data_IF_402554173576
#
_entry.id   IF_402554173576
#
_cell.length_a   1.000
_cell.length_b   1.000
_cell.length_c   1.000
_cell.angle_alpha   90.00
_cell.angle_beta   90.00
_cell.angle_gamma   90.00
#
_symmetry.space_group_name_H-M   'P 1'
#
loop_
_entity.id
_entity.type
_entity.pdbx_description
1 polymer ?
#
# COMPACT_ATOMS: atom_id res chain seq x y z
N UNK A 1 4.07 -12.49 -4.26
CA UNK A 1 3.21 -12.05 -5.70
C UNK A 1 3.82 -10.46 -5.74
N UNK A 2 4.60 -9.85 -5.28
CA UNK A 2 5.07 -8.36 -5.52
C UNK A 2 5.56 -7.72 -6.70
N UNK A 3 5.84 -9.44 -7.14
CA UNK A 3 7.02 -9.58 -8.67
C UNK A 3 6.15 -9.04 -10.13
N UNK A 4 4.77 -8.86 -9.87
CA UNK A 4 3.82 -8.87 -11.48
C UNK A 4 3.69 -7.08 -11.66
N UNK A 5 2.70 -6.30 -10.22
CA UNK A 5 2.62 -5.09 -10.34
C UNK A 5 3.26 -4.38 -10.82
N UNK A 6 4.77 -4.54 -10.37
CA UNK A 6 6.18 -3.33 -11.35
C UNK A 6 6.62 -3.55 -12.48
N UNK A 7 5.41 -4.48 -13.05
CA UNK A 7 5.86 -4.69 -14.70
C UNK A 7 4.82 -3.85 -15.54
N UNK A 8 3.66 -3.62 -15.38
CA UNK A 8 2.71 -2.72 -15.93
C UNK A 8 2.71 -1.23 -16.12
N UNK A 9 3.35 -0.87 -15.66
CA UNK A 9 3.94 0.38 -15.18
C UNK A 9 5.19 0.99 -16.01
N UNK A 10 5.57 0.04 -17.43
CA UNK A 10 6.55 0.56 -17.54
C UNK A 10 5.91 -0.05 -19.10
N UNK A 11 4.79 0.43 -19.57
CA UNK A 11 4.42 0.46 -21.33
C UNK A 11 4.16 2.27 -21.07
N UNK A 12 5.43 3.06 -20.75
CA UNK A 12 4.97 4.40 -21.79
C UNK A 12 4.69 4.04 -23.38
N UNK A 13 3.81 4.06 -23.41
CA UNK A 13 2.96 4.13 -24.87
C UNK A 13 3.59 5.56 -25.37
N UNK A 14 4.83 5.05 -26.51
CA UNK A 14 5.20 6.20 -27.70
C UNK A 14 4.55 7.45 -28.06
N UNK A 15 4.05 8.55 -27.68
CA UNK A 15 3.56 9.26 -28.65
C UNK A 15 3.38 8.68 -30.18
N UNK A 16 2.10 8.56 -30.45
CA UNK A 16 1.85 7.88 -32.03
C UNK A 16 1.90 9.30 -32.70
N UNK A 17 2.74 8.71 -33.54
CA UNK A 17 3.16 9.98 -34.87
C UNK A 17 1.56 10.75 -35.07
N UNK A 18 0.69 10.12 -35.12
CA UNK A 18 -0.95 10.82 -34.88
C UNK A 18 -0.91 12.40 -33.59
N UNK A 19 -0.39 12.11 -32.74
CA UNK A 19 -0.39 13.00 -31.77
C UNK A 19 0.50 13.88 -31.85
N UNK A 20 1.90 13.43 -32.26
CA UNK A 20 2.80 14.32 -32.31
C UNK A 20 2.33 15.62 -34.03
N UNK A 21 1.62 14.96 -34.58
CA UNK A 21 0.68 15.73 -35.79
C UNK A 21 -0.42 17.07 -35.12
N UNK A 22 -0.88 16.11 -34.39
CA UNK A 22 -2.19 16.82 -33.70
C UNK A 22 -1.41 17.86 -32.63
N UNK A 23 -0.61 17.90 -32.30
CA UNK A 23 -0.05 18.68 -31.11
C UNK A 23 0.74 19.91 -31.47
N UNK A 24 1.28 19.74 -32.86
CA UNK A 24 2.06 20.35 -33.39
C UNK A 24 0.75 21.43 -33.95
N UNK A 25 0.15 20.88 -34.84
CA UNK A 25 -0.98 21.40 -35.91
C UNK A 25 -1.82 22.65 -34.28
N UNK A 26 -1.85 22.39 -33.47
CA UNK A 26 -2.83 23.03 -32.25
C UNK A 26 -1.72 24.05 -31.77
N UNK A 27 -0.17 24.10 -32.34
CA UNK A 27 0.58 24.95 -31.28
C UNK A 27 0.60 26.53 -32.16
N UNK A 28 1.32 27.34 -31.56
CA UNK A 28 2.07 28.73 -31.55
C UNK A 28 2.32 28.60 -33.24
N UNK A 29 3.58 27.69 -33.62
CA UNK A 29 4.41 27.92 -34.47
C UNK A 29 3.02 27.50 -35.78
N UNK A 30 2.44 26.35 -35.76
CA UNK A 30 1.53 26.17 -36.39
C UNK A 30 0.67 27.65 -37.37
N UNK A 31 0.17 28.30 -35.97
CA UNK A 31 -0.58 29.43 -35.85
C UNK A 31 0.46 30.34 -36.99
N UNK A 32 1.41 31.00 -36.95
CA UNK A 32 2.27 31.51 -37.86
C UNK A 32 2.76 30.80 -38.96
N UNK A 33 2.85 29.64 -39.26
CA UNK A 33 3.02 28.93 -40.89
C UNK A 33 1.68 29.31 -41.39
N UNK A 34 0.40 29.10 -40.60
CA UNK A 34 -0.73 29.69 -41.40
C UNK A 34 -0.40 30.84 -41.80
N UNK A 35 -0.59 32.07 -40.73
CA UNK A 35 -0.91 33.05 -40.85
C UNK A 35 0.24 33.62 -42.21
N UNK A 36 1.19 33.18 -42.08
CA UNK A 36 2.21 33.66 -43.32
C UNK A 36 1.93 33.08 -44.84
N UNK A 37 1.49 31.79 -44.68
CA UNK A 37 0.88 31.26 -46.19
C UNK A 37 -0.26 31.76 -46.71
N UNK A 38 -0.94 32.36 -46.01
CA UNK A 38 -2.21 33.40 -45.98
C UNK A 38 -1.91 34.68 -46.76
N UNK A 39 -1.28 34.76 -45.82
CA UNK A 39 -0.85 36.93 -46.54
C UNK A 39 0.09 36.75 -47.59
N UNK A 40 1.12 35.50 -47.85
CA UNK A 40 1.70 34.78 -48.76
C UNK A 40 1.11 34.66 -49.93
N UNK A 41 -0.05 33.81 -50.21
CA UNK A 41 -1.34 33.88 -50.98
C UNK A 41 -1.92 34.94 -51.53
N UNK A 42 -2.15 35.63 -50.68
CA UNK A 42 -3.07 37.37 -51.17
C UNK A 42 -1.89 38.03 -51.69
N UNK A 43 -0.44 38.22 -51.01
CA UNK A 43 0.54 39.29 -51.86
C UNK A 43 0.45 38.64 -53.23
N UNK A 44 0.59 36.74 -53.87
CA UNK A 44 0.56 36.59 -55.00
C UNK A 44 -0.29 37.17 -56.08
N UNK A 45 -1.68 37.26 -55.47
CA UNK A 45 -2.84 38.20 -56.03
C UNK A 45 -2.66 38.84 -55.91
N UNK A 46 -1.93 40.22 -55.24
CA UNK A 46 -1.41 41.54 -55.83
C UNK A 46 -0.43 41.67 -56.63
N UNK A 47 0.84 40.60 -56.81
CA UNK A 47 1.09 40.73 -58.44
C UNK A 47 1.05 40.48 -59.57
N UNK A 48 -0.67 39.84 -59.51
CA UNK A 48 -1.09 40.23 -60.89
C UNK A 48 -0.72 38.55 -61.07
N UNK A 49 0.03 37.52 -60.56
CA UNK A 49 0.13 36.27 -61.15
C UNK A 49 -1.05 35.61 -61.43
N UNK A 50 -2.05 35.53 -60.91
CA UNK A 50 -3.99 34.91 -60.54
C UNK A 50 -4.59 35.65 -60.77
N UNK A 51 -5.48 35.48 -61.32
CA UNK A 51 -7.06 36.45 -60.59
C UNK A 51 -7.12 35.68 -59.41
N UNK A 52 -7.81 36.92 -58.62
CA UNK A 52 -8.76 36.58 -57.19
C UNK A 52 -9.65 35.39 -57.25
N UNK A 53 -10.42 35.03 -58.12
CA UNK A 53 -11.30 34.23 -58.22
C UNK A 53 -10.46 32.83 -57.81
N UNK A 54 -9.81 32.71 -59.00
CA UNK A 54 -8.45 31.69 -58.91
C UNK A 54 -7.83 31.13 -57.33
N UNK A 55 -7.32 32.29 -56.88
CA UNK A 55 -6.64 32.61 -55.65
C UNK A 55 -7.38 32.17 -54.25
N UNK A 56 -8.32 32.79 -54.45
CA UNK A 56 -9.68 32.55 -53.65
C UNK A 56 -9.88 31.00 -53.61
N UNK A 57 -10.48 30.79 -54.77
CA UNK A 57 -10.64 28.91 -54.80
C UNK A 57 -9.72 28.31 -54.51
N UNK A 58 -8.41 28.23 -54.98
CA UNK A 58 -7.48 27.40 -54.25
C UNK A 58 -7.46 27.45 -52.81
N UNK A 59 -7.29 28.62 -52.28
CA UNK A 59 -6.53 29.00 -51.10
C UNK A 59 -8.46 28.43 -50.24
N UNK A 60 -9.41 28.40 -50.33
CA UNK A 60 -10.54 28.32 -49.65
C UNK A 60 -10.47 26.03 -49.74
N UNK A 61 -10.21 25.93 -50.85
CA UNK A 61 -10.29 24.55 -50.98
C UNK A 61 -8.84 23.83 -50.47
N UNK A 62 -7.70 24.30 -50.04
CA UNK A 62 -6.99 24.00 -49.23
C UNK A 62 -6.97 24.33 -47.52
N UNK A 63 -7.66 25.00 -47.27
CA UNK A 63 -7.81 25.66 -45.76
C UNK A 63 -8.88 24.90 -45.73
N UNK A 64 -10.18 24.38 -46.67
CA UNK A 64 -10.74 23.18 -46.02
C UNK A 64 -10.25 22.05 -46.09
N UNK A 65 -9.66 21.51 -46.75
CA UNK A 65 -9.25 20.23 -46.71
C UNK A 65 -8.51 19.96 -45.28
N UNK A 66 -7.50 20.84 -45.43
CA UNK A 66 -6.86 20.96 -43.79
C UNK A 66 -8.33 20.85 -42.62
N UNK A 67 -9.11 22.08 -42.46
CA UNK A 67 -9.94 21.89 -41.40
C UNK A 67 -10.61 20.74 -41.20
N UNK A 68 -11.08 19.85 -42.37
CA UNK A 68 -11.18 18.05 -42.23
C UNK A 68 -9.83 17.42 -42.04
N UNK A 69 -8.84 17.36 -42.20
CA UNK A 69 -8.50 16.26 -41.83
C UNK A 69 -7.92 16.62 -40.61
N UNK A 70 -7.49 17.88 -40.17
CA UNK A 70 -7.39 18.12 -38.25
C UNK A 70 -8.98 17.48 -37.60
N UNK A 71 -10.06 17.75 -38.07
CA UNK A 71 -11.38 17.34 -37.17
C UNK A 71 -11.24 15.90 -36.87
N UNK A 72 -10.71 15.07 -38.40
CA UNK A 72 -10.51 13.61 -38.41
C UNK A 72 -9.60 13.31 -37.58
N UNK A 73 -8.66 13.87 -37.81
CA UNK A 73 -7.53 13.54 -36.27
C UNK A 73 -7.84 13.32 -34.65
N UNK A 74 -8.38 14.85 -34.27
CA UNK A 74 -9.23 15.13 -33.26
C UNK A 74 -9.90 13.99 -33.06
N UNK A 75 -10.60 13.34 -33.70
CA UNK A 75 -11.67 12.34 -33.63
C UNK A 75 -11.31 10.95 -32.89
N UNK A 76 -10.39 10.51 -34.20
CA UNK A 76 -9.22 9.85 -34.07
C UNK A 76 -8.54 9.90 -32.71
N UNK A 77 -7.83 10.68 -32.04
CA UNK A 77 -7.40 11.15 -30.63
C UNK A 77 -8.32 10.82 -29.86
N UNK A 78 -9.77 11.62 -29.74
CA UNK A 78 -10.79 11.48 -28.69
C UNK A 78 -11.26 10.20 -28.61
N UNK A 79 -11.10 8.91 -29.61
CA UNK A 79 -11.61 7.76 -29.42
C UNK A 79 -10.45 7.38 -28.60
N UNK A 80 -9.07 7.33 -29.41
CA UNK A 80 -8.26 6.73 -28.54
C UNK A 80 -8.12 6.64 -26.94
N UNK A 81 -8.22 8.00 -26.93
CA UNK A 81 -8.30 8.67 -25.24
C UNK A 81 -9.53 8.21 -24.40
N UNK A 82 -10.57 7.72 -24.93
CA UNK A 82 -11.79 7.47 -24.60
C UNK A 82 -11.58 5.70 -23.96
N UNK A 83 -11.05 4.84 -25.44
CA UNK A 83 -10.52 3.40 -24.71
C UNK A 83 -9.49 3.68 -23.95
N UNK A 84 -8.32 4.49 -23.58
CA UNK A 84 -7.44 4.14 -22.48
C UNK A 84 -8.22 4.96 -21.42
N UNK A 85 -9.24 5.78 -21.04
CA UNK A 85 -10.15 6.30 -20.00
C UNK A 85 -10.56 4.39 -19.49
N UNK A 86 -11.29 3.79 -20.29
CA UNK A 86 -12.01 3.12 -19.69
C UNK A 86 -10.64 1.60 -19.56
N UNK A 87 -10.06 1.44 -19.78
CA UNK A 87 -8.45 0.63 -19.71
C UNK A 87 -8.07 1.12 -18.29
N UNK A 88 -8.21 2.43 -17.89
CA UNK A 88 -7.72 3.04 -16.79
C UNK A 88 -8.87 2.63 -15.62
N UNK A 89 -10.13 2.91 -15.99
CA UNK A 89 -11.25 2.54 -15.08
C UNK A 89 -11.29 0.95 -14.60
N UNK A 90 -11.52 -0.28 -15.84
CA UNK A 90 -10.74 -1.17 -15.67
C UNK A 90 -9.57 -1.64 -14.42
N UNK A 91 -8.63 -0.57 -14.43
CA UNK A 91 -7.10 -0.81 -13.64
C UNK A 91 -7.72 -0.41 -12.23
N UNK A 92 -8.93 0.93 -12.18
CA UNK A 92 -8.94 1.40 -10.77
C UNK A 92 -10.48 0.45 -10.13
N UNK A 93 -11.10 -0.81 -10.66
CA UNK A 93 -12.06 -1.37 -10.14
C UNK A 93 -10.94 -2.72 -10.00
N UNK A 94 -10.09 -3.41 -10.52
CA UNK A 94 -8.72 -4.16 -9.81
C UNK A 94 -8.18 -3.71 -8.79
N UNK A 95 -8.04 -2.18 -8.53
CA UNK A 95 -7.44 -2.01 -7.34
C UNK A 95 -8.25 -1.74 -6.49
N UNK A 96 -9.47 -1.56 -6.48
CA UNK A 96 -10.50 -1.49 -5.26
C UNK A 96 -11.02 -3.14 -4.96
N UNK A 97 -11.25 -4.38 -5.68
CA UNK A 97 -10.84 -5.45 -5.03
C UNK A 97 -9.59 -5.95 -3.90
N UNK A 98 -8.47 -5.44 -4.76
CA UNK A 98 -7.13 -5.52 -3.48
C UNK A 98 -7.12 -4.84 -2.64
N UNK A 99 -7.67 -3.72 -2.62
CA UNK A 99 -8.36 -3.09 -0.91
C UNK A 99 -9.22 -3.72 -0.83
N UNK A 100 -9.68 -4.01 -0.96
CA UNK A 100 -11.20 -4.78 -0.25
C UNK A 100 -10.84 -6.06 0.35
N UNK A 101 -9.57 -6.79 -0.23
CA UNK A 101 -8.99 -7.53 0.18
C UNK A 101 -8.19 -7.58 1.54
N UNK A 102 -7.35 -6.78 1.28
CA UNK A 102 -6.46 -5.96 2.35
C UNK A 102 -7.22 -5.51 3.62
N UNK A 103 -8.79 -5.05 3.35
CA UNK A 103 -9.19 -5.05 4.63
C UNK A 103 -9.71 -5.77 5.13
N UNK A 104 -10.24 -7.05 4.92
CA UNK A 104 -10.74 -8.35 5.53
C UNK A 104 -9.30 -8.55 6.29
N UNK A 105 -7.94 -8.98 5.28
CA UNK A 105 -7.01 -9.30 5.87
C UNK A 105 -6.64 -8.45 7.44
N UNK A 106 -7.29 -7.23 7.41
CA UNK A 106 -6.72 -6.04 8.35
C UNK A 106 -7.74 -7.02 9.56
N UNK A 107 -8.77 -7.08 9.50
CA UNK A 107 -9.85 -7.81 10.57
C UNK A 107 -9.69 -8.96 10.76
N UNK A 108 -9.15 -9.97 10.18
CA UNK A 108 -8.53 -10.93 10.69
C UNK A 108 -7.34 -10.75 11.89
N UNK A 109 -6.51 -10.25 10.99
CA UNK A 109 -4.98 -10.11 11.63
C UNK A 109 -5.84 -9.04 13.21
N UNK A 110 -6.22 -8.43 12.94
CA UNK A 110 -7.24 -8.01 14.62
C UNK A 110 -7.60 -8.91 15.46
N UNK A 111 -8.55 -9.86 14.68
CA UNK A 111 -9.11 -10.83 15.53
C UNK A 111 -8.03 -11.79 16.37
N UNK A 112 -7.23 -11.87 15.42
CA UNK A 112 -5.68 -12.86 15.87
C UNK A 112 -4.85 -12.21 17.27
N UNK A 113 -4.89 -10.79 17.28
CA UNK A 113 -4.05 -10.09 17.94
C UNK A 113 -5.08 -9.71 19.58
N UNK A 114 -6.80 -9.73 19.26
CA UNK A 114 -7.68 -10.09 20.16
C UNK A 114 -7.30 -11.36 20.81
N UNK A 115 -7.09 -12.55 20.30
CA UNK A 115 -6.87 -13.28 20.60
C UNK A 115 -5.62 -14.15 21.12
N UNK A 116 -4.35 -13.35 20.77
CA UNK A 116 -3.29 -13.18 21.67
C UNK A 116 -3.07 -12.69 22.85
N UNK A 117 -3.97 -11.48 22.96
CA UNK A 117 -4.12 -10.44 23.94
C UNK A 117 -4.38 -11.70 25.51
N UNK A 118 -5.75 -12.15 25.05
CA UNK A 118 -6.78 -13.06 25.78
C UNK A 118 -5.63 -13.84 26.64
N UNK A 119 -4.58 -14.66 25.51
CA UNK A 119 -3.70 -15.57 25.88
C UNK A 119 -2.65 -14.90 26.73
N UNK A 120 -2.13 -13.84 26.61
CA UNK A 120 -0.90 -13.24 27.12
C UNK A 120 -1.88 -13.03 28.80
N UNK A 121 -3.12 -12.83 28.97
CA UNK A 121 -3.70 -12.46 30.29
C UNK A 121 -3.78 -13.68 31.09
N UNK A 122 -4.03 -14.97 30.34
CA UNK A 122 -4.44 -16.22 31.00
C UNK A 122 -2.73 -16.88 31.52
N UNK A 123 -2.02 -16.49 30.71
CA UNK A 123 -0.12 -16.50 31.21
C UNK A 123 -0.01 -16.43 32.27
N UNK A 124 -0.29 -14.56 32.21
CA UNK A 124 -0.18 -13.85 33.38
C UNK A 124 -0.59 -14.51 35.02
N UNK A 125 -2.26 -15.02 34.73
CA UNK A 125 -2.93 -15.14 35.93
C UNK A 125 -2.04 -16.55 36.16
N UNK A 126 -1.91 -17.66 35.31
CA UNK A 126 -1.11 -18.63 36.27
C UNK A 126 0.16 -18.29 36.27
N UNK A 127 0.95 -17.45 35.99
CA UNK A 127 2.24 -17.19 36.78
C UNK A 127 2.26 -16.54 37.93
N UNK A 128 0.95 -15.69 38.39
CA UNK A 128 0.76 -15.48 39.58
C UNK A 128 0.11 -16.56 40.85
N UNK A 129 -0.44 -17.83 39.97
CA UNK A 129 -0.99 -18.63 40.69
C UNK A 129 0.62 -19.57 41.31
N UNK A 130 0.95 -19.76 40.09
CA UNK A 130 2.26 -20.55 40.53
C UNK A 130 3.06 -20.00 41.56
N UNK A 131 3.20 -18.37 41.63
CA UNK A 131 3.95 -17.55 42.56
C UNK A 131 3.54 -17.82 43.61
N UNK A 132 1.96 -17.81 43.96
CA UNK A 132 1.97 -18.17 45.38
C UNK A 132 1.71 -19.47 46.13
N UNK A 133 2.11 -20.68 45.25
CA UNK A 133 2.01 -21.95 45.39
C UNK A 133 3.25 -22.17 46.21
N UNK A 134 4.72 -21.31 45.30
CA UNK A 134 6.19 -21.44 45.45
C UNK A 134 5.96 -20.55 47.06
N UNK A 135 5.35 -19.73 46.93
CA UNK A 135 5.95 -18.85 48.47
C UNK A 135 5.00 -19.61 49.44
N UNK A 136 3.93 -20.57 49.41
CA UNK A 136 3.02 -21.44 49.99
C UNK A 136 4.33 -22.87 50.09
N UNK A 137 4.45 -23.47 49.61
CA UNK A 137 5.56 -24.18 49.28
C UNK A 137 6.74 -23.83 50.18
N UNK A 138 7.49 -23.02 50.41
CA UNK A 138 8.56 -22.27 50.68
C UNK A 138 8.37 -21.77 52.38
N UNK A 139 6.78 -22.08 52.50
CA UNK A 139 6.31 -21.09 53.97
C UNK A 139 6.53 -22.93 54.63
N UNK A 140 5.68 -23.83 54.26
CA UNK A 140 5.56 -25.26 54.71
C UNK A 140 7.14 -25.60 54.94
N UNK A 141 8.05 -25.29 54.14
CA UNK A 141 9.52 -26.04 54.01
C UNK A 141 10.18 -25.32 55.42
N UNK A 142 9.92 -24.03 55.37
CA UNK A 142 10.69 -23.55 56.85
C UNK A 142 10.00 -23.99 58.35
N UNK A 143 8.44 -24.24 58.09
CA UNK A 143 8.12 -24.37 59.58
C UNK A 143 8.37 -25.95 59.46
N UNK A 144 8.62 -27.25 58.60
CA UNK A 144 9.19 -28.27 58.52
C UNK A 144 10.24 -28.54 59.49
N UNK A 145 11.35 -27.62 58.68
CA UNK A 145 12.68 -27.47 59.32
C UNK A 145 12.62 -26.86 61.06
N UNK A 146 11.97 -25.72 61.26
CA UNK A 146 11.64 -25.20 62.50
C UNK A 146 10.99 -26.53 63.49
N UNK A 147 10.53 -27.16 63.23
CA UNK A 147 9.89 -28.40 63.56
C UNK A 147 10.94 -29.57 64.10
N UNK A 148 11.72 -29.65 62.61
CA UNK A 148 12.60 -30.83 62.74
C UNK A 148 13.73 -30.25 64.09
N UNK A 149 14.16 -29.04 64.08
CA UNK A 149 15.00 -28.88 64.83
C UNK A 149 15.08 -28.98 66.42
N UNK A 150 13.37 -28.79 66.41
CA UNK A 150 12.57 -28.80 67.99
C UNK A 150 13.12 -30.48 68.61
N UNK A 151 12.47 -30.37 67.26
CA UNK A 151 12.54 -32.40 67.74
C UNK A 151 13.80 -32.96 68.02
N UNK A 152 14.62 -32.52 67.41
CA UNK A 152 15.75 -32.67 67.96
C UNK A 152 16.61 -32.46 69.33
N UNK A 153 16.35 -30.80 69.25
CA UNK A 153 16.15 -30.60 70.55
C UNK A 153 15.91 -31.68 71.82
N UNK A 154 14.02 -31.81 71.63
CA UNK A 154 13.92 -32.51 72.95
C UNK A 154 14.51 -33.77 72.41
N UNK A 155 15.10 -34.40 71.62
CA UNK A 155 16.08 -35.72 71.73
C UNK A 155 16.86 -35.81 72.66
N UNK A 156 17.80 -34.46 72.40
CA UNK A 156 18.94 -34.18 73.01
C UNK A 156 18.18 -33.97 75.04
N UNK A 157 17.30 -33.53 74.88
CA UNK A 157 17.08 -33.19 76.78
C UNK A 157 16.61 -34.10 77.12
N UNK A 158 16.06 -35.15 76.25
CA UNK A 158 15.38 -36.41 76.62
C UNK A 158 16.15 -37.80 77.00
N UNK A 159 17.96 -37.51 75.87
CA UNK A 159 18.86 -38.16 76.44
C UNK A 159 19.73 -37.93 77.90
N UNK A 160 19.79 -36.51 77.75
CA UNK A 160 20.50 -35.86 79.36
C UNK A 160 19.90 -36.59 80.41
N UNK A 161 18.37 -36.25 80.33
CA UNK A 161 17.38 -36.64 81.79
C UNK A 161 17.48 -38.20 81.41
N UNK A 162 17.76 -38.85 80.81
CA UNK A 162 18.14 -40.57 80.96
C UNK A 162 19.37 -40.70 81.56
N UNK A 163 20.51 -39.56 81.33
CA UNK A 163 21.47 -40.06 81.85
C UNK A 163 21.78 -40.11 83.44
N UNK A 164 21.32 -38.74 83.70
CA UNK A 164 21.23 -38.35 85.06
C UNK A 164 20.13 -39.28 86.40
N UNK A 165 19.19 -39.87 85.64
CA UNK A 165 18.17 -41.08 86.17
C UNK A 165 19.29 -42.16 86.04
N UNK A 166 19.88 -42.51 85.21
CA UNK A 166 21.05 -43.55 85.27
C UNK A 166 22.61 -43.19 86.14
N UNK A 167 22.16 -42.20 86.62
CA UNK A 167 23.48 -42.17 87.45
C UNK A 167 22.78 -42.23 88.90
N UNK A 168 21.29 -41.35 89.62
CA UNK A 168 20.79 -41.71 90.47
C UNK A 168 20.66 -43.00 90.76
N UNK A 169 20.81 -44.07 89.89
CA UNK A 169 20.41 -45.54 90.41
C UNK A 169 21.51 -46.10 90.84
N UNK A 170 22.54 -45.81 90.67
CA UNK A 170 24.19 -46.51 91.09
C UNK A 170 24.38 -45.89 92.68
#
# INVERSE_FOLDING_TARGET
>A
MHKCYGQRMKAKEQPTHIERIVAWTGSVPSLVVHTVAFAGAFAFGLWGAASWDTVLLVLTTIVSLEAIYLSLLIQITVNRQAQSIKEIEEDIEEVQEDVEEISEDIDELQEDVEEMSEDVEEMQEDIEEMTEEEQEADAIEKQHTANLEQLTQDVKKLLLDLEALKAEKK
#
